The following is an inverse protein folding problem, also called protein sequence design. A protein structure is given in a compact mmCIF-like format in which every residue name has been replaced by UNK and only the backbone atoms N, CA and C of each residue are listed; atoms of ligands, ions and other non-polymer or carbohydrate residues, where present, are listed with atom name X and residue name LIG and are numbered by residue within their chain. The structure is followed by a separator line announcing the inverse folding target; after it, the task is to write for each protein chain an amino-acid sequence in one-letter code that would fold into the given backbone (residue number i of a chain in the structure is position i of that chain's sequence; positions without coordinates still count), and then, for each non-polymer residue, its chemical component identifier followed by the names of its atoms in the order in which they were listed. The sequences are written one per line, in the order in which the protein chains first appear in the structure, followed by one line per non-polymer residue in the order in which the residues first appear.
data_IF_188731414098
#
_entry.id   IF_188731414098
#
_cell.length_a   1.000
_cell.length_b   1.000
_cell.length_c   1.000
_cell.angle_alpha   90.00
_cell.angle_beta   90.00
_cell.angle_gamma   90.00
#
_symmetry.space_group_name_H-M   'P 1'
#
loop_
_entity.id
_entity.type
_entity.pdbx_description
1 polymer ?
#
# COMPACT_ATOMS: atom_id res chain seq x y z
N UNK A 1 -16.75 -3.33 -3.00
CA UNK A 1 -16.68 -2.21 -2.42
C UNK A 1 -15.44 -2.22 -1.53
N UNK A 2 -14.53 -1.08 -1.88
CA UNK A 2 -13.43 -1.00 -1.11
C UNK A 2 -13.78 -1.03 -0.05
N UNK A 3 -12.86 -1.73 0.86
CA UNK A 3 -12.75 -1.38 2.42
C UNK A 3 -12.16 -0.40 2.80
N UNK A 4 -12.84 0.81 3.27
CA UNK A 4 -12.29 2.22 4.19
C UNK A 4 -11.64 1.69 5.44
N UNK A 5 -10.50 1.60 5.23
CA UNK A 5 -9.76 1.45 6.68
C UNK A 5 -9.91 2.83 7.17
N UNK A 6 -10.13 2.93 8.64
CA UNK A 6 -9.97 4.02 9.28
C UNK A 6 -9.06 3.78 10.24
N UNK A 7 -7.97 5.15 9.96
CA UNK A 7 -6.71 5.34 10.67
C UNK A 7 -6.90 6.65 11.80
N UNK A 8 -6.48 7.07 12.85
CA UNK A 8 -6.09 8.17 13.68
C UNK A 8 -5.10 8.63 13.95
N UNK A 9 -4.81 10.04 13.32
CA UNK A 9 -3.59 10.99 13.40
C UNK A 9 -4.02 11.92 14.14
N UNK A 10 -2.93 12.58 14.78
CA UNK A 10 -2.55 14.17 15.25
C UNK A 10 -1.98 14.77 14.45
N UNK A 11 -2.03 16.11 14.25
CA UNK A 11 -1.50 17.27 13.39
C UNK A 11 -0.11 17.39 14.50
N UNK A 12 1.58 17.11 13.51
CA UNK A 12 2.28 17.81 14.15
C UNK A 12 2.58 19.00 13.93
N UNK A 13 3.18 20.27 15.08
CA UNK A 13 3.68 21.65 14.56
C UNK A 13 5.10 21.48 13.93
N UNK A 14 5.88 20.43 13.72
CA UNK A 14 6.91 20.36 13.86
C UNK A 14 7.50 19.25 12.83
N UNK A 15 8.09 19.23 11.91
CA UNK A 15 8.81 18.27 10.91
C UNK A 15 10.61 18.49 11.11
N UNK A 16 11.40 17.43 10.58
CA UNK A 16 12.58 17.12 10.67
C UNK A 16 13.42 15.72 12.07
N UNK A 17 14.15 15.19 12.22
CA UNK A 17 14.90 14.39 12.31
C UNK A 17 14.34 14.23 13.97
N UNK A 18 14.88 15.94 14.85
CA UNK A 18 14.57 15.73 16.07
C UNK A 18 13.10 15.28 16.33
N UNK A 19 12.07 16.21 15.84
CA UNK A 19 10.70 15.85 16.09
C UNK A 19 10.27 14.48 15.63
N UNK A 20 10.81 13.84 15.13
CA UNK A 20 10.42 12.46 14.42
C UNK A 20 11.15 11.70 15.52
N UNK A 21 12.39 11.69 16.19
CA UNK A 21 12.75 10.97 17.35
C UNK A 21 11.97 10.68 17.90
N UNK A 22 11.70 12.45 18.51
CA UNK A 22 10.29 12.42 19.43
C UNK A 22 9.09 11.41 19.61
N UNK A 23 8.58 11.26 18.74
CA UNK A 23 7.59 10.99 18.05
C UNK A 23 7.09 9.40 18.17
N UNK A 24 8.54 8.84 17.90
CA UNK A 24 8.88 7.20 17.63
C UNK A 24 8.94 6.96 19.50
N UNK A 25 9.54 7.41 20.35
CA UNK A 25 9.78 7.89 21.40
C UNK A 25 8.27 7.29 21.98
N UNK A 26 7.62 8.11 21.90
CA UNK A 26 6.21 7.87 22.34
C UNK A 26 5.29 7.03 21.73
N UNK A 27 6.19 6.03 21.18
CA UNK A 27 5.47 5.06 20.37
C UNK A 27 4.37 5.14 19.44
N UNK A 28 4.60 6.24 18.18
CA UNK A 28 4.14 7.03 17.70
C UNK A 28 4.70 6.75 16.24
N UNK A 29 4.22 6.70 14.78
CA UNK A 29 4.87 7.20 13.79
C UNK A 29 4.58 7.93 13.31
N UNK A 30 5.59 8.80 13.04
CA UNK A 30 5.88 9.93 11.83
C UNK A 30 5.21 9.55 10.57
N UNK A 31 3.93 11.01 10.11
CA UNK A 31 4.34 10.49 8.71
C UNK A 31 3.63 11.74 7.69
N UNK A 32 3.29 11.57 6.83
CA UNK A 32 3.15 12.93 5.97
C UNK A 32 1.66 12.79 4.97
N UNK A 33 0.57 13.51 4.64
CA UNK A 33 -0.49 13.66 3.65
C UNK A 33 -0.04 14.74 3.09
N UNK A 34 0.19 14.61 1.78
CA UNK A 34 0.67 15.47 0.83
C UNK A 34 -0.54 15.51 -0.45
N UNK A 35 -0.61 16.24 -1.81
CA UNK A 35 -1.43 15.90 -2.51
C UNK A 35 -2.50 17.02 -2.86
N UNK A 36 -3.17 16.71 -3.72
CA UNK A 36 -4.46 17.55 -4.34
C UNK A 36 -4.55 18.98 -3.84
N UNK A 37 -3.26 19.38 -4.10
CA UNK A 37 -2.73 21.17 -5.06
C UNK A 37 -3.04 21.81 -2.78
N UNK A 38 -2.93 21.10 -2.21
CA UNK A 38 -2.93 21.46 -0.62
C UNK A 38 -1.19 21.69 0.45
N UNK A 39 -1.29 22.10 0.83
CA UNK A 39 -0.08 21.97 1.82
C UNK A 39 0.17 20.72 2.37
N UNK A 40 1.50 20.02 2.04
CA UNK A 40 1.85 18.75 2.96
C UNK A 40 1.26 19.68 4.61
N UNK A 41 0.69 18.20 5.15
CA UNK A 41 0.19 18.24 6.54
C UNK A 41 1.39 17.07 7.11
N UNK A 42 2.02 17.68 8.32
CA UNK A 42 2.56 16.55 9.32
C UNK A 42 1.87 15.71 10.19
N UNK A 43 1.92 14.57 10.02
CA UNK A 43 0.74 13.82 10.89
C UNK A 43 1.97 12.63 12.08
N UNK A 44 1.43 12.59 13.28
CA UNK A 44 1.90 11.16 14.01
C UNK A 44 0.36 10.05 14.25
N UNK A 45 1.01 8.97 13.31
CA UNK A 45 0.21 7.71 14.22
C UNK A 45 0.31 6.73 15.28
N UNK A 46 -0.69 5.88 15.37
CA UNK A 46 -0.35 5.49 16.57
C UNK A 46 0.43 3.64 15.97
N UNK A 47 1.41 3.58 16.66
CA UNK A 47 2.40 2.50 16.36
C UNK A 47 1.40 1.52 16.22
N UNK A 48 0.86 0.92 17.21
CA UNK A 48 0.49 -0.57 17.27
C UNK A 48 -0.92 -0.75 16.15
N UNK A 49 -1.85 0.54 15.68
CA UNK A 49 -2.63 0.50 15.02
C UNK A 49 -2.13 0.33 13.40
N UNK A 50 -1.01 1.15 13.17
CA UNK A 50 -0.19 1.21 11.77
C UNK A 50 -0.05 0.00 11.53
N UNK A 51 1.12 -0.75 12.52
CA UNK A 51 1.55 -1.76 12.56
C UNK A 51 0.47 -2.97 11.75
N UNK A 52 -0.40 -3.17 12.63
CA UNK A 52 -1.54 -3.70 12.38
C UNK A 52 -2.13 -3.79 11.10
N UNK A 53 -2.19 -2.89 10.45
CA UNK A 53 -2.97 -2.07 9.03
C UNK A 53 -1.82 -2.84 7.89
N UNK A 54 -0.52 -2.63 8.08
CA UNK A 54 0.65 -2.41 7.74
C UNK A 54 0.79 -4.42 7.10
N UNK A 55 0.59 -5.01 8.70
CA UNK A 55 0.87 -6.36 8.38
C UNK A 55 -0.30 -7.39 7.89
N UNK A 56 -1.20 -6.35 8.19
CA UNK A 56 -2.66 -7.09 7.74
C UNK A 56 -2.82 -7.71 5.74
N UNK A 57 -1.95 -6.85 5.09
CA UNK A 57 -1.67 -6.97 4.04
C UNK A 57 -2.49 -5.75 3.01
N UNK A 58 -2.00 -5.58 1.71
CA UNK A 58 -2.89 -4.88 1.16
C UNK A 58 -2.62 -3.33 1.12
N UNK A 59 -2.06 -3.01 2.17
CA UNK A 59 -1.56 -2.02 2.64
C UNK A 59 -1.59 -0.30 1.91
N UNK A 60 -0.97 -0.72 0.79
CA UNK A 60 -0.56 -0.05 0.12
C UNK A 60 -1.69 0.45 -1.34
N UNK A 61 -2.79 -0.79 -1.24
CA UNK A 61 -3.77 -0.62 -2.24
C UNK A 61 -5.11 -0.44 -1.71
N UNK A 62 -4.76 -0.08 -0.36
CA UNK A 62 -5.98 0.22 0.38
C UNK A 62 -6.48 1.44 0.67
N UNK A 63 -7.42 1.74 -0.06
CA UNK A 63 -7.95 3.80 0.71
C UNK A 63 -8.31 3.59 1.90
N UNK A 64 -7.68 4.79 2.74
CA UNK A 64 -7.89 4.88 3.95
C UNK A 64 -9.04 5.88 4.62
N UNK A 65 -9.67 6.54 5.31
CA UNK A 65 -10.08 7.92 6.37
C UNK A 65 -9.24 7.89 6.99
N UNK A 66 -8.67 9.04 6.98
CA UNK A 66 -7.54 8.94 8.17
C UNK A 66 -7.87 10.68 9.01
N UNK A 67 -8.48 10.33 10.01
CA UNK A 67 -8.49 11.44 11.03
C UNK A 67 -7.86 11.91 11.72
N UNK A 68 -7.08 13.17 11.34
CA UNK A 68 -6.71 14.03 11.66
C UNK A 68 -7.14 15.15 12.54
N UNK A 69 -6.95 14.91 13.89
CA UNK A 69 -7.41 16.04 15.05
C UNK A 69 -9.27 16.45 14.81
N UNK A 70 -10.35 15.03 14.44
CA UNK A 70 -11.19 15.62 14.14
C UNK A 70 -11.96 15.89 12.73
N UNK A 71 -10.58 16.14 12.04
CA UNK A 71 -10.73 16.36 10.13
C UNK A 71 -10.26 15.06 9.58
N UNK A 72 -11.61 14.61 8.83
CA UNK A 72 -11.47 13.49 7.71
C UNK A 72 -10.74 13.39 6.86
N UNK A 73 -9.64 12.69 6.44
CA UNK A 73 -8.77 12.96 5.09
C UNK A 73 -9.22 11.58 4.63
N UNK A 74 -9.94 11.41 3.09
CA UNK A 74 -9.24 10.74 2.54
C UNK A 74 -7.95 10.44 1.14
N UNK A 75 -7.62 9.42 2.23
CA UNK A 75 -5.92 9.10 1.17
C UNK A 75 -5.75 7.94 1.29
N UNK A 76 -4.99 7.34 0.76
CA UNK A 76 -4.09 6.08 0.40
C UNK A 76 -2.70 6.46 0.82
N UNK A 77 -2.32 5.09 1.37
CA UNK A 77 -0.57 5.55 1.12
C UNK A 77 -0.02 5.21 0.21
N UNK A 78 1.38 5.62 0.00
CA UNK A 78 1.57 5.77 -1.12
C UNK A 78 3.36 5.06 -0.60
N UNK A 79 3.55 5.26 0.44
CA UNK A 79 5.09 4.38 0.93
C UNK A 79 5.25 4.55 2.44
N UNK A 80 5.83 3.19 2.52
CA UNK A 80 5.94 3.41 4.23
C UNK A 80 7.63 2.96 4.87
N UNK A 81 8.17 3.09 5.53
CA UNK A 81 9.55 2.65 5.77
C UNK A 81 9.70 1.61 6.95
N UNK A 82 10.39 0.70 7.26
CA UNK A 82 10.22 -0.17 8.29
C UNK A 82 12.14 0.00 8.36
N UNK A 83 12.14 -0.07 10.19
CA UNK A 83 13.36 -0.55 10.24
C UNK A 83 13.90 -1.35 9.98
N UNK A 84 15.25 -1.29 9.35
CA UNK A 84 16.40 -2.59 8.45
C UNK A 84 16.14 -4.04 9.53
N UNK A 85 16.37 -3.22 11.11
CA UNK A 85 17.03 -4.86 11.79
C UNK A 85 15.14 -5.26 12.74
N UNK A 86 14.14 -4.29 12.70
CA UNK A 86 13.17 -4.76 13.42
C UNK A 86 11.94 -4.90 13.12
N UNK A 87 11.80 -4.75 11.66
CA UNK A 87 10.84 -4.72 10.83
C UNK A 87 9.42 -4.15 11.20
N UNK A 88 9.80 -2.59 11.97
CA UNK A 88 8.80 -1.83 12.16
C UNK A 88 8.77 -0.70 11.41
N UNK A 89 7.61 -0.10 11.23
CA UNK A 89 7.21 0.84 10.91
C UNK A 89 7.70 2.54 11.41
N UNK A 90 8.64 3.03 10.63
CA UNK A 90 9.51 4.45 11.39
C UNK A 90 8.72 5.43 10.46
N UNK A 91 8.42 5.55 9.38
CA UNK A 91 7.58 6.23 8.70
C UNK A 91 6.79 5.95 7.64
N UNK A 92 5.46 6.80 7.05
CA UNK A 92 4.34 6.96 6.40
C UNK A 92 3.92 7.76 5.40
N UNK A 93 4.16 7.63 4.55
CA UNK A 93 3.29 8.58 3.34
C UNK A 93 2.10 8.52 3.09
N UNK A 94 1.05 9.67 3.12
CA UNK A 94 0.01 9.31 2.23
C UNK A 94 -0.45 10.51 1.33
N UNK A 95 -1.18 9.83 0.15
CA UNK A 95 -1.88 11.10 -0.94
C UNK A 95 -2.70 11.31 -0.84
N UNK A 96 -3.36 12.58 -0.64
CA UNK A 96 -4.88 12.94 -0.13
C UNK A 96 -5.27 12.50 -2.12
N UNK A 97 -6.83 12.19 -2.22
CA UNK A 97 -7.51 11.79 -2.41
C UNK A 97 -8.61 12.63 -3.31
N UNK A 98 -8.69 13.42 -4.39
CA UNK A 98 -9.39 14.27 -4.54
C UNK A 98 -10.95 13.67 -5.30
N UNK A 99 -11.93 14.00 -5.21
CA UNK A 99 -13.16 13.34 -5.64
C UNK A 99 -12.66 13.04 -7.45
N UNK A 100 -13.09 11.98 -8.05
CA UNK A 100 -12.53 11.40 -9.45
C UNK A 100 -11.29 11.44 -9.81
N UNK A 101 -10.62 11.22 -8.64
CA UNK A 101 -9.18 10.97 -9.29
C UNK A 101 -8.83 9.74 -9.76
N UNK A 102 -7.96 9.64 -10.33
CA UNK A 102 -7.05 8.39 -10.75
C UNK A 102 -5.62 8.53 -9.96
N UNK A 103 -5.08 7.63 -9.58
CA UNK A 103 -4.28 6.91 -9.38
C UNK A 103 -3.66 5.73 -10.05
N UNK A 104 -2.00 6.01 -10.11
CA UNK A 104 -0.95 4.93 -10.53
C UNK A 104 -0.47 4.12 -9.21
N UNK A 105 -1.50 2.58 -8.89
CA UNK A 105 -0.75 1.74 -8.08
C UNK A 105 -0.14 0.82 -8.42
N UNK A 106 0.98 0.05 -7.67
CA UNK A 106 1.52 -1.69 -8.10
C UNK A 106 0.92 -2.25 -7.20
N UNK A 107 -0.03 -3.14 -8.24
CA UNK A 107 -0.65 -4.40 -7.96
C UNK A 107 -0.20 -5.91 -7.98
N UNK A 108 0.00 -6.34 -6.91
CA UNK A 108 0.52 -7.53 -7.39
C UNK A 108 -0.60 -8.50 -8.03
N UNK A 109 0.24 -9.44 -8.83
CA UNK A 109 0.15 -10.16 -9.97
C UNK A 109 -0.44 -11.83 -9.37
N UNK A 110 -1.58 -11.92 -9.01
CA UNK A 110 -1.48 -13.94 -8.96
C UNK A 110 -1.96 -15.07 -9.86
N UNK A 111 -0.45 -15.71 -9.66
CA UNK A 111 -1.01 -16.87 -10.84
C UNK A 111 -2.00 -17.65 -10.14
N UNK A 112 -2.73 -17.69 -11.40
CA UNK A 112 -4.27 -18.99 -11.49
C UNK A 112 -4.33 -20.22 -11.96
N UNK A 113 -4.99 -21.53 -11.67
CA UNK A 113 -4.80 -22.57 -12.44
C UNK A 113 -3.13 -23.33 -12.95
N UNK A 114 -2.37 -22.75 -12.28
CA UNK A 114 -1.10 -23.39 -12.72
C UNK A 114 -0.81 -24.95 -12.56
N UNK A 115 -1.48 -25.62 -12.39
CA UNK A 115 -1.73 -26.92 -12.02
C UNK A 115 -2.14 -27.57 -13.12
N UNK A 116 -2.94 -26.51 -14.01
CA UNK A 116 -3.66 -27.61 -15.05
C UNK A 116 -2.73 -27.15 -16.26
N UNK A 117 -1.76 -25.94 -16.14
CA UNK A 117 -0.99 -25.81 -17.49
C UNK A 117 -0.14 -27.46 -17.92
N UNK A 118 -0.18 -27.25 -19.18
CA UNK A 118 0.35 -28.69 -19.52
C UNK A 118 2.10 -28.51 -19.45
N UNK A 119 2.50 -27.70 -19.66
CA UNK A 119 4.08 -27.25 -19.01
C UNK A 119 4.54 -27.85 -17.85
N UNK A 120 3.70 -27.21 -16.81
CA UNK A 120 3.70 -27.97 -15.56
C UNK A 120 3.37 -29.74 -15.44
N UNK A 121 2.46 -30.07 -16.24
CA UNK A 121 2.43 -31.91 -16.09
C UNK A 121 3.36 -32.25 -16.73
N UNK A 122 4.37 -31.37 -17.56
CA UNK A 122 5.51 -32.25 -18.09
C UNK A 122 6.29 -32.23 -17.43
N UNK A 123 6.55 -31.79 -16.03
CA UNK A 123 7.89 -31.50 -15.17
C UNK A 123 8.51 -30.51 -15.10
N UNK A 124 7.56 -29.15 -16.09
CA UNK A 124 7.93 -27.69 -15.74
C UNK A 124 6.94 -27.19 -14.50
N UNK A 125 8.05 -26.04 -14.66
CA UNK A 125 8.10 -25.18 -13.05
C UNK A 125 7.81 -23.59 -13.51
N UNK A 126 6.70 -22.78 -13.47
CA UNK A 126 6.11 -21.87 -13.61
C UNK A 126 7.26 -20.55 -12.92
N UNK A 127 8.24 -20.13 -13.43
CA UNK A 127 8.85 -19.19 -12.97
C UNK A 127 8.07 -17.94 -13.02
N UNK A 128 7.98 -16.42 -11.85
CA UNK A 128 7.11 -15.55 -11.91
C UNK A 128 8.50 -14.27 -12.27
N UNK A 129 8.67 -13.78 -13.00
CA UNK A 129 9.38 -12.88 -13.46
C UNK A 129 8.68 -11.68 -12.77
N UNK A 130 7.39 -11.23 -13.36
CA UNK A 130 6.78 -10.03 -13.27
C UNK A 130 5.76 -10.19 -11.78
N UNK A 131 6.01 -9.62 -10.39
CA UNK A 131 5.14 -9.73 -9.69
C UNK A 131 4.39 -8.49 -9.12
N UNK A 132 4.26 -7.86 -9.73
CA UNK A 132 3.60 -6.52 -9.70
C UNK A 132 3.57 -5.38 -11.10
N UNK A 133 2.03 -5.04 -11.35
CA UNK A 133 2.16 -4.36 -12.16
C UNK A 133 1.36 -2.89 -11.33
N UNK A 134 2.08 -1.71 -12.66
CA UNK A 134 1.67 -0.29 -12.32
C UNK A 134 0.40 -0.45 -12.98
N UNK A 135 -0.71 -0.14 -12.58
CA UNK A 135 -2.10 0.27 -12.72
C UNK A 135 -2.66 1.48 -12.56
N UNK A 136 -3.29 2.50 -13.64
CA UNK A 136 -3.89 3.55 -13.44
C UNK A 136 -5.48 3.14 -13.52
N UNK A 137 -6.10 3.41 -11.98
CA UNK A 137 -7.45 3.43 -11.74
C UNK A 137 -8.26 4.56 -10.93
N UNK A 138 -9.49 4.49 -10.95
CA UNK A 138 -10.28 5.35 -10.42
C UNK A 138 -9.60 4.84 -8.59
N UNK A 139 -10.19 5.75 -8.09
CA UNK A 139 -10.21 5.92 -6.57
C UNK A 139 -11.09 5.18 -6.04
N UNK A 140 -11.84 4.39 -6.06
CA UNK A 140 -13.41 4.14 -6.31
C UNK A 140 -13.21 2.82 -6.48
N UNK A 141 -12.28 2.21 -7.60
CA UNK A 141 -12.32 0.91 -8.05
C UNK A 141 -10.38 0.47 -7.89
N UNK A 142 -10.22 0.22 -6.79
CA UNK A 142 -8.40 -0.29 -6.75
C UNK A 142 -8.87 -1.27 -6.76
N UNK A 143 -8.46 -2.29 -7.64
CA UNK A 143 -8.14 -4.13 -7.48
C UNK A 143 -7.30 -4.52 -6.35
N UNK A 144 -7.44 -5.08 -5.83
CA UNK A 144 -6.40 -5.70 -4.97
C UNK A 144 -4.96 -6.39 -5.56
N UNK A 145 -5.34 -7.19 -6.25
CA UNK A 145 -4.64 -8.17 -7.10
C UNK A 145 -5.29 -8.25 -8.64
N UNK A 146 -4.26 -8.78 -9.38
CA UNK A 146 -4.84 -9.18 -11.10
C UNK A 146 -4.46 -10.60 -11.05
N UNK A 147 -5.40 -11.15 -11.38
CA UNK A 147 -5.24 -12.43 -11.97
C UNK A 147 -4.53 -13.11 -12.95
N UNK A 148 -3.45 -13.76 -13.19
CA UNK A 148 -2.57 -14.20 -14.63
C UNK A 148 -3.60 -15.83 -14.87
N UNK A 149 -4.30 -15.84 -15.53
CA UNK A 149 -4.52 -17.63 -16.03
C UNK A 149 -3.42 -18.19 -16.88
N UNK A 150 -2.61 -18.92 -16.34
CA UNK A 150 -1.57 -19.53 -16.87
C UNK A 150 -1.78 -21.19 -17.00
N UNK A 151 -2.98 -21.66 -17.59
CA UNK A 151 -4.09 -22.76 -17.68
C UNK A 151 -3.62 -23.15 -18.75
N UNK A 152 -3.01 -22.91 -20.18
CA UNK A 152 -2.84 -23.29 -21.49
C UNK A 152 -1.06 -22.74 -21.77
N UNK A 153 0.04 -22.97 -20.46
CA UNK A 153 1.14 -22.11 -20.53
C UNK A 153 2.09 -23.47 -20.59
N UNK A 154 2.99 -23.98 -22.06
CA UNK A 154 3.54 -24.85 -22.29
C UNK A 154 5.34 -24.42 -22.25
N UNK A 155 6.13 -25.76 -21.67
CA UNK A 155 7.21 -25.50 -21.52
C UNK A 155 8.03 -24.23 -22.37
N UNK A 156 9.21 -23.39 -22.13
CA UNK A 156 9.65 -22.37 -22.80
C UNK A 156 9.03 -21.37 -23.41
N UNK A 157 7.50 -21.42 -23.26
CA UNK A 157 6.36 -20.26 -23.28
C UNK A 157 6.65 -19.38 -22.26
N UNK A 158 5.83 -18.04 -22.28
CA UNK A 158 6.06 -16.91 -20.93
C UNK A 158 4.27 -16.64 -21.84
N UNK A 159 3.65 -16.05 -21.10
CA UNK A 159 2.80 -15.46 -20.91
C UNK A 159 3.12 -13.34 -20.61
N UNK A 160 2.63 -12.76 -21.71
CA UNK A 160 2.77 -11.16 -21.08
C UNK A 160 1.41 -10.30 -21.22
#
# INVERSE_FOLDING_TARGET
MATVNELSATARPKAGKGAARAVRREGRVPGVIYGDNQPPVTIALDFKELRHKIYAGHFLTTVCSLDVDGTKHRVIPRDFQLDAVKDLPVHVDFLRLGVGAKIRVRIPVHIVNADQAPGVKRGGTVNIVTHTIDLECSVDNIPQFVEADVSTLEISHSLH
#
